data_IF_580493257021
#
_entry.id   IF_580493257021
#
_cell.length_a   1.000
_cell.length_b   1.000
_cell.length_c   1.000
_cell.angle_alpha   90.00
_cell.angle_beta   90.00
_cell.angle_gamma   90.00
#
_symmetry.space_group_name_H-M   'P 1'
#
loop_
_entity.id
_entity.type
_entity.pdbx_description
1 polymer ?
#
# COMPACT_ATOMS: atom_id res chain seq x y z
N UNK A 1 13.20 -16.45 13.00
CA UNK A 1 12.80 -14.89 12.39
C UNK A 1 13.99 -14.17 12.53
N UNK A 2 14.68 -13.18 11.10
CA UNK A 2 15.18 -12.49 11.39
C UNK A 2 15.59 -11.30 12.50
N UNK A 3 16.51 -11.56 13.56
CA UNK A 3 16.66 -10.54 14.64
C UNK A 3 16.66 -9.21 13.65
N UNK A 4 15.45 -8.57 13.92
CA UNK A 4 15.41 -7.47 13.55
C UNK A 4 14.10 -6.50 13.56
N UNK A 5 13.39 -6.84 14.32
CA UNK A 5 11.97 -5.90 14.46
C UNK A 5 13.12 -4.41 14.14
N UNK A 6 13.50 -3.67 13.08
CA UNK A 6 14.52 -2.56 12.84
C UNK A 6 13.56 -2.12 12.20
N UNK A 7 13.57 -0.94 12.39
CA UNK A 7 13.40 -0.27 11.54
C UNK A 7 13.73 -0.24 10.41
N UNK A 8 12.42 -0.01 9.65
CA UNK A 8 12.90 -0.18 7.95
C UNK A 8 14.10 0.96 7.14
N UNK A 9 15.48 0.14 7.68
CA UNK A 9 16.46 0.65 7.11
C UNK A 9 16.33 1.07 5.77
N UNK A 10 17.00 1.91 5.08
CA UNK A 10 17.09 1.94 3.40
C UNK A 10 17.50 0.74 2.93
N UNK A 11 18.54 -0.14 3.34
CA UNK A 11 18.67 -1.64 3.14
C UNK A 11 17.75 -2.68 2.79
N UNK A 12 16.48 -2.29 3.84
CA UNK A 12 15.07 -3.58 4.13
C UNK A 12 14.16 -3.05 2.48
N UNK A 13 14.31 -1.86 2.28
CA UNK A 13 13.44 -1.23 1.17
C UNK A 13 13.76 -2.01 -0.12
N UNK A 14 14.91 -1.81 -0.15
CA UNK A 14 16.06 -2.50 -1.60
C UNK A 14 15.56 -4.21 -1.84
N UNK A 15 15.35 -4.64 -0.56
CA UNK A 15 15.44 -6.38 -0.75
C UNK A 15 13.24 -6.32 -0.81
N UNK A 16 12.11 -5.44 -0.59
CA UNK A 16 11.47 -5.44 -1.02
C UNK A 16 10.96 -5.47 -2.67
N UNK A 17 11.81 -4.72 -3.54
CA UNK A 17 11.75 -4.61 -4.95
C UNK A 17 12.43 -6.18 -5.68
N UNK A 18 13.48 -6.45 -4.82
CA UNK A 18 14.04 -7.50 -5.51
C UNK A 18 13.57 -9.20 -5.56
N UNK A 19 12.26 -8.94 -4.02
CA UNK A 19 11.53 -9.79 -4.10
C UNK A 19 9.89 -9.89 -5.44
N UNK A 20 9.45 -8.60 -5.04
CA UNK A 20 8.70 -7.95 -6.33
C UNK A 20 9.28 -8.47 -7.77
N UNK A 21 10.46 -8.21 -7.84
CA UNK A 21 10.61 -8.47 -9.23
C UNK A 21 10.96 -9.82 -9.75
N UNK A 22 11.31 -10.91 -8.59
CA UNK A 22 11.12 -12.33 -8.77
C UNK A 22 9.31 -12.96 -8.70
N UNK A 23 8.10 -11.73 -8.63
CA UNK A 23 6.98 -12.18 -8.94
C UNK A 23 6.72 -12.81 -7.45
N UNK A 24 7.12 -12.76 -6.72
CA UNK A 24 6.95 -13.22 -4.88
C UNK A 24 5.33 -11.94 -4.50
N UNK A 25 4.32 -12.57 -4.05
CA UNK A 25 3.39 -11.27 -3.86
C UNK A 25 3.69 -10.80 -2.36
N UNK A 26 4.77 -9.89 -2.56
CA UNK A 26 4.89 -8.90 -1.43
C UNK A 26 4.03 -8.19 -1.05
N UNK A 27 3.27 -8.17 0.36
CA UNK A 27 2.91 -6.62 0.54
C UNK A 27 3.45 -5.64 2.17
N UNK A 28 2.99 -4.77 1.95
CA UNK A 28 3.24 -4.09 3.33
C UNK A 28 2.77 -3.41 4.37
N UNK A 29 3.18 -3.81 5.37
CA UNK A 29 2.58 -3.69 7.10
C UNK A 29 3.17 -2.72 8.04
N UNK A 30 2.20 -2.69 8.96
CA UNK A 30 2.74 -1.06 9.83
C UNK A 30 2.76 -1.77 11.21
N UNK A 31 2.76 -2.91 11.37
CA UNK A 31 2.67 -3.74 12.63
C UNK A 31 2.06 -3.04 13.23
N UNK A 32 0.64 -2.96 13.35
CA UNK A 32 0.06 -2.05 14.77
C UNK A 32 -0.61 -2.29 15.66
N UNK A 33 -0.10 -2.12 16.83
CA UNK A 33 0.11 -0.31 16.88
C UNK A 33 1.43 0.18 17.11
N UNK A 34 2.43 -0.70 17.47
CA UNK A 34 3.91 0.13 16.95
C UNK A 34 3.57 0.47 16.02
N UNK A 35 3.87 0.53 14.98
CA UNK A 35 4.06 1.80 14.16
C UNK A 35 2.47 2.47 13.40
N UNK A 36 1.97 3.81 13.35
CA UNK A 36 0.68 4.33 13.05
C UNK A 36 -0.04 3.85 11.37
N UNK A 37 -1.27 3.85 11.31
CA UNK A 37 -1.50 2.97 9.66
C UNK A 37 -1.10 4.07 8.64
N UNK A 38 -1.20 5.78 8.94
CA UNK A 38 -0.48 6.54 8.36
C UNK A 38 0.96 6.56 7.48
N UNK A 39 1.88 5.72 8.29
CA UNK A 39 3.42 5.16 7.50
C UNK A 39 2.97 3.70 6.47
N UNK A 40 2.10 3.47 6.44
CA UNK A 40 2.09 2.68 5.07
C UNK A 40 1.85 2.96 3.96
N UNK A 41 1.53 4.31 3.82
CA UNK A 41 2.04 4.99 2.49
C UNK A 41 3.28 5.76 2.50
N UNK A 42 3.94 5.82 3.30
CA UNK A 42 5.38 6.59 3.61
C UNK A 42 6.35 5.13 3.33
N UNK A 43 5.71 4.09 3.53
CA UNK A 43 6.86 2.64 3.47
C UNK A 43 6.72 2.50 1.81
N UNK A 44 5.37 2.89 0.91
CA UNK A 44 5.19 2.67 -0.22
C UNK A 44 5.78 3.56 -0.97
N UNK A 45 6.12 4.83 -0.35
CA UNK A 45 7.10 5.85 -1.02
C UNK A 45 8.74 5.89 -1.10
N UNK A 46 8.91 4.98 0.06
CA UNK A 46 10.02 4.66 0.42
C UNK A 46 10.61 3.78 -0.88
N UNK A 47 9.63 2.51 -1.17
CA UNK A 47 9.96 1.80 -2.14
C UNK A 47 10.37 2.45 -3.57
N UNK A 48 9.42 3.33 -3.70
CA UNK A 48 9.47 4.43 -4.93
C UNK A 48 10.83 4.97 -4.54
N UNK A 49 11.15 5.31 -3.48
CA UNK A 49 12.71 5.98 -3.70
C UNK A 49 13.74 5.01 -3.96
N UNK A 50 13.81 4.27 -3.64
CA UNK A 50 14.86 2.92 -4.07
C UNK A 50 14.48 1.77 -5.60
N UNK A 51 14.00 2.76 -6.15
CA UNK A 51 13.49 2.35 -7.31
C UNK A 51 12.62 2.03 -7.83
N UNK A 52 11.48 1.23 -7.25
CA UNK A 52 9.80 0.76 -7.92
C UNK A 52 8.77 1.58 -8.35
N UNK A 53 8.35 1.04 -8.96
CA UNK A 53 7.57 1.88 -10.12
C UNK A 53 6.28 1.91 -8.92
N UNK A 54 5.51 3.19 -9.03
CA UNK A 54 4.79 3.22 -8.14
C UNK A 54 3.61 3.01 -8.03
N UNK A 55 2.94 2.56 -9.48
CA UNK A 55 1.77 1.70 -9.51
C UNK A 55 2.04 -0.16 -8.78
N UNK A 56 3.36 -0.67 -8.59
CA UNK A 56 3.89 -1.42 -7.97
C UNK A 56 3.75 -1.49 -6.30
N UNK A 57 4.39 0.13 -5.57
CA UNK A 57 4.47 0.01 -4.46
C UNK A 57 2.74 0.08 -4.58
N UNK A 58 1.94 1.24 -4.86
CA UNK A 58 0.65 0.93 -4.90
C UNK A 58 -0.24 -0.59 -4.00
N UNK A 59 0.18 -1.64 -5.15
CA UNK A 59 -0.55 -2.45 -4.95
C UNK A 59 0.36 -3.47 -4.25
N UNK A 60 1.25 -2.99 -3.43
CA UNK A 60 1.93 -4.20 -2.28
C UNK A 60 1.02 -3.34 -0.79
N UNK A 61 -0.07 -2.25 -0.91
CA UNK A 61 -0.80 -2.03 0.01
C UNK A 61 -2.16 -2.04 -0.16
N UNK A 62 -2.20 -2.84 -1.26
CA UNK A 62 -3.96 -2.99 -1.52
C UNK A 62 -3.99 -4.27 -2.37
N UNK A 63 -3.88 -4.77 -3.29
CA UNK A 63 -4.13 -5.98 -4.20
C UNK A 63 -3.17 -7.52 -3.75
N UNK A 64 -1.66 -6.52 -3.20
CA UNK A 64 -1.08 -7.37 -2.94
C UNK A 64 -1.67 -8.27 -1.62
N UNK A 65 -1.93 -7.34 -0.63
CA UNK A 65 -1.98 -7.24 0.69
C UNK A 65 -3.70 -8.12 0.94
N UNK A 66 -4.76 -7.94 0.32
CA UNK A 66 -5.92 -9.00 -0.51
C UNK A 66 -5.20 -9.97 -0.46
N UNK A 67 -4.65 -10.45 -1.35
CA UNK A 67 -4.23 -11.85 -1.89
C UNK A 67 -3.17 -12.58 -0.78
N UNK A 68 -2.71 -11.93 0.46
CA UNK A 68 -2.21 -12.45 1.41
C UNK A 68 -2.83 -12.71 2.31
N UNK A 69 -4.53 -12.23 2.45
CA UNK A 69 -5.31 -11.84 3.26
C UNK A 69 -6.02 -13.49 2.58
N UNK A 70 -6.28 -13.28 1.79
CA UNK A 70 -7.12 -14.51 0.86
C UNK A 70 -8.49 -13.78 0.76
N UNK A 71 -8.62 -12.86 0.26
CA UNK A 71 -9.94 -11.29 0.37
C UNK A 71 -9.91 -10.59 -1.17
N UNK A 72 -8.98 -11.03 -1.74
CA UNK A 72 -8.67 -10.62 -3.07
C UNK A 72 -9.91 -10.25 -4.22
N UNK A 73 -10.89 -11.48 -3.99
CA UNK A 73 -11.96 -11.84 -4.69
C UNK A 73 -13.22 -10.31 -4.26
N UNK A 74 -12.90 -10.00 -3.25
CA UNK A 74 -13.80 -8.57 -2.74
C UNK A 74 -12.91 -7.74 -2.96
N UNK A 75 -11.44 -7.38 -2.32
CA UNK A 75 -10.91 -6.20 -2.21
C UNK A 75 -9.69 -6.50 -2.54
N UNK A 76 -9.25 -4.82 -2.78
CA UNK A 76 -7.95 -4.41 -3.08
C UNK A 76 -7.59 -3.98 -4.83
N UNK A 77 -8.98 -4.21 -5.30
CA UNK A 77 -8.69 -3.34 -6.82
C UNK A 77 -9.88 -2.63 -7.03
N UNK A 78 -9.95 -1.86 -8.28
CA UNK A 78 -11.58 -1.42 -8.95
C UNK A 78 -11.39 -2.31 -9.67
N UNK A 79 -11.81 -3.62 -9.73
CA UNK A 79 -12.74 -4.57 -10.43
C UNK A 79 -14.51 -4.64 -10.59
N UNK A 80 -14.83 -4.45 -11.63
CA UNK A 80 -16.08 -4.74 -11.36
C UNK A 80 -16.88 -6.09 -10.99
N UNK A 81 -17.75 -5.52 -9.86
CA UNK A 81 -18.11 -6.76 -8.36
C UNK A 81 -17.65 -6.81 -7.57
N UNK A 82 -16.64 -5.78 -6.81
CA UNK A 82 -15.72 -6.05 -6.13
C UNK A 82 -16.72 -4.90 -4.80
N UNK A 83 -16.54 -5.04 -3.63
CA UNK A 83 -16.41 -4.08 -2.98
C UNK A 83 -16.63 -2.72 -3.37
N UNK A 84 -17.16 -1.57 -3.06
CA UNK A 84 -16.76 -0.16 -3.98
C UNK A 84 -16.42 0.75 -2.47
N UNK A 85 -15.03 0.33 -2.46
CA UNK A 85 -14.15 0.64 -1.42
C UNK A 85 -12.71 1.78 -2.38
N UNK A 86 -13.37 2.80 -2.33
CA UNK A 86 -12.39 3.74 -3.15
C UNK A 86 -11.77 4.89 -2.60
N UNK A 87 -10.71 5.12 -2.87
CA UNK A 87 -9.82 6.36 -2.17
C UNK A 87 -9.46 7.50 -3.69
N UNK A 88 -10.11 8.77 -3.60
CA UNK A 88 -9.78 9.50 -4.49
C UNK A 88 -8.72 10.23 -3.80
N UNK A 89 -7.74 10.33 -4.54
CA UNK A 89 -6.77 11.59 -4.26
C UNK A 89 -6.43 12.71 -5.03
N UNK A 90 -6.07 14.00 -4.94
CA UNK A 90 -5.44 14.97 -5.67
C UNK A 90 -4.57 14.84 -6.67
N UNK A 91 -3.44 13.84 -6.03
CA UNK A 91 -2.26 13.55 -6.75
C UNK A 91 -2.23 12.07 -6.56
N UNK A 92 -0.60 11.28 -6.77
CA UNK A 92 -0.32 9.89 -6.95
C UNK A 92 0.57 9.79 -5.52
N UNK A 93 -0.68 8.84 -4.97
CA UNK A 93 -0.42 8.54 -3.60
C UNK A 93 0.95 7.79 -3.54
N UNK A 94 2.07 7.52 -2.57
CA UNK A 94 3.13 6.90 -2.63
C UNK A 94 4.42 7.71 -3.72
N UNK A 95 4.23 8.77 -4.44
CA UNK A 95 4.72 9.22 -5.72
C UNK A 95 5.05 10.71 -5.00
N UNK A 96 3.67 11.51 -4.36
CA UNK A 96 3.88 12.77 -4.31
C UNK A 96 3.43 13.11 -3.00
N UNK A 97 4.47 13.78 -2.14
CA UNK A 97 4.78 14.21 -1.14
C UNK A 97 3.46 15.05 -0.34
N UNK A 98 2.83 15.67 -1.46
CA UNK A 98 1.35 16.97 -1.39
C UNK A 98 0.43 16.37 -1.72
N UNK A 99 0.41 15.13 -2.22
CA UNK A 99 -1.34 14.42 -2.53
C UNK A 99 -1.78 13.96 -1.49
N UNK A 100 -3.28 14.27 -1.31
CA UNK A 100 -3.98 14.46 -0.05
C UNK A 100 -5.27 13.68 -0.67
N UNK A 101 -5.84 13.04 0.16
CA UNK A 101 -7.39 12.78 -0.16
C UNK A 101 -8.91 13.69 -0.17
N UNK A 102 -9.18 13.50 -1.29
CA UNK A 102 -10.30 14.54 -1.56
C UNK A 102 -11.49 13.03 -1.26
N UNK A 103 -11.58 12.01 -1.70
CA UNK A 103 -12.79 11.28 -1.10
C UNK A 103 -12.59 9.91 -0.39
N UNK A 104 -13.24 9.38 0.75
CA UNK A 104 -12.99 8.28 1.02
C UNK A 104 -14.91 7.19 0.67
N UNK A 105 -14.70 6.23 0.18
CA UNK A 105 -15.99 5.74 -0.51
C UNK A 105 -15.92 4.22 0.32
N UNK A 106 -16.43 3.51 1.12
CA UNK A 106 -16.76 2.08 2.13
C UNK A 106 -18.12 1.54 1.80
N UNK A 107 -17.45 0.80 0.89
CA UNK A 107 -18.97 0.25 0.44
C UNK A 107 -20.34 0.91 -0.12
N UNK A 108 -19.58 1.54 -1.68
CA UNK A 108 -20.28 3.03 -2.75
C UNK A 108 -20.97 3.98 -1.61
N UNK A 109 -20.57 4.15 -0.08
CA UNK A 109 -21.00 4.96 0.71
C UNK A 109 -19.81 6.26 0.99
N UNK A 110 -20.27 7.38 0.27
CA UNK A 110 -18.90 8.73 0.90
C UNK A 110 -18.74 8.66 1.93
N UNK A 111 -17.79 8.18 2.82
CA UNK A 111 -17.92 8.27 3.97
C UNK A 111 -16.66 9.22 4.90
N UNK A 112 -15.65 9.94 3.78
CA UNK A 112 -14.84 11.34 3.76
C UNK A 112 -15.12 12.33 2.67
N UNK A 113 -15.17 13.47 3.02
CA UNK A 113 -15.04 14.43 1.99
C UNK A 113 -14.31 15.69 2.37
N UNK A 114 -13.14 15.99 1.75
CA UNK A 114 -12.59 17.20 1.54
C UNK A 114 -13.27 18.45 1.42
#
# INVERSE_FOLDING_TARGET
IPEGYGELTGGDVAYVKALDDRGLNVCLVTDGPLIGPSALLISAGDAVRYGMDHMRALRMVTINAAKALRVDSRLGSLTPGKDGDIVLWNGIPALETAARVYYTIIDGKVVYRR
#
